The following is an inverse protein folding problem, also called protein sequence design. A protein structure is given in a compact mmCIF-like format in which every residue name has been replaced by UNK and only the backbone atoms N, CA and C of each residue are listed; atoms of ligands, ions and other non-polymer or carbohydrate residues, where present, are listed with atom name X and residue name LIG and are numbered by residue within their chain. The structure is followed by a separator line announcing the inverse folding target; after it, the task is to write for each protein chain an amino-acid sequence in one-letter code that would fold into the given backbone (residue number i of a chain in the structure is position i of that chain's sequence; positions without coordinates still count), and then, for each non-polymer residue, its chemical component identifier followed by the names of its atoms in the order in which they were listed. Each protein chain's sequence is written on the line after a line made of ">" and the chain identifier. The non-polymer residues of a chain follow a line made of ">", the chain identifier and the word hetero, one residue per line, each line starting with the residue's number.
data_IF_675769849449
#
_entry.id   IF_675769849449
#
_cell.length_a   1.000
_cell.length_b   1.000
_cell.length_c   1.000
_cell.angle_alpha   90.00
_cell.angle_beta   90.00
_cell.angle_gamma   90.00
#
_symmetry.space_group_name_H-M   'P 1'
#
loop_
_entity.id
_entity.type
_entity.pdbx_description
1 polymer ?
#
# COMPACT_ATOMS: atom_id res chain seq x y z
N UNK A 1 2.78 -31.34 10.17
CA UNK A 1 3.85 -31.10 9.34
C UNK A 1 5.11 -30.64 9.48
N UNK A 2 5.78 -30.51 8.81
CA UNK A 2 7.87 -30.27 9.24
C UNK A 2 7.45 -29.39 9.17
N UNK A 3 8.70 -28.68 10.22
CA UNK A 3 8.20 -27.33 11.42
C UNK A 3 8.59 -26.67 10.58
N UNK A 4 9.98 -26.52 9.71
CA UNK A 4 10.14 -25.47 8.22
C UNK A 4 9.35 -24.92 7.55
N UNK A 5 7.78 -26.00 7.10
CA UNK A 5 7.18 -25.67 6.42
C UNK A 5 5.90 -24.90 7.26
N UNK A 6 5.97 -24.88 8.02
CA UNK A 6 4.97 -24.24 9.54
C UNK A 6 5.05 -23.18 9.91
N UNK A 7 6.93 -22.88 9.85
CA UNK A 7 7.53 -21.50 10.01
C UNK A 7 7.41 -20.65 9.20
N UNK A 8 7.70 -20.90 7.93
CA UNK A 8 8.19 -20.26 6.36
C UNK A 8 6.44 -20.06 6.05
N UNK A 9 5.51 -20.80 6.54
CA UNK A 9 3.82 -20.20 6.04
C UNK A 9 3.07 -18.84 7.55
N UNK A 10 3.66 -19.07 8.64
CA UNK A 10 3.61 -17.95 9.70
C UNK A 10 4.66 -16.64 8.94
N UNK A 11 6.20 -16.90 8.54
CA UNK A 11 6.22 -15.52 8.47
C UNK A 11 5.88 -15.25 7.22
N UNK A 12 5.45 -15.71 6.39
CA UNK A 12 4.41 -15.44 4.91
C UNK A 12 3.20 -14.12 5.68
N UNK A 13 2.57 -14.95 6.44
CA UNK A 13 1.15 -14.57 6.50
C UNK A 13 1.33 -13.28 7.89
N UNK A 14 2.14 -12.71 8.39
CA UNK A 14 2.68 -11.88 9.48
C UNK A 14 2.97 -10.84 8.32
N UNK A 15 4.44 -11.17 7.51
CA UNK A 15 4.54 -10.27 6.59
C UNK A 15 3.48 -9.54 6.08
N UNK A 16 2.65 -10.69 5.49
CA UNK A 16 1.03 -9.80 4.45
C UNK A 16 0.36 -9.17 5.48
N UNK A 17 0.26 -9.26 6.87
CA UNK A 17 -0.16 -8.61 8.01
C UNK A 17 -0.08 -7.47 7.70
N UNK A 18 1.44 -7.29 8.07
CA UNK A 18 2.22 -6.13 7.96
C UNK A 18 2.04 -4.96 6.46
N UNK A 19 2.35 -5.54 6.13
CA UNK A 19 1.83 -4.73 4.53
C UNK A 19 0.05 -4.76 4.14
N UNK A 20 -0.31 -5.19 4.94
CA UNK A 20 -1.71 -4.57 5.01
C UNK A 20 -2.26 -3.13 5.71
N UNK A 21 -1.00 -3.39 6.79
CA UNK A 21 -1.60 -2.04 7.49
C UNK A 21 -0.22 -0.53 7.15
N UNK A 22 0.71 -1.05 6.34
CA UNK A 22 1.93 -0.06 6.00
C UNK A 22 1.29 0.62 4.62
N UNK A 23 0.91 -0.52 3.78
CA UNK A 23 0.38 0.44 2.28
C UNK A 23 -0.44 1.52 2.64
N UNK A 24 -1.81 1.39 3.11
CA UNK A 24 -2.72 2.48 3.84
C UNK A 24 -1.85 3.63 4.80
N UNK A 25 -1.32 3.42 5.44
CA UNK A 25 -0.07 4.38 6.24
C UNK A 25 0.78 5.54 5.16
N UNK A 26 0.92 4.82 4.72
CA UNK A 26 2.48 5.15 3.82
C UNK A 26 2.02 5.88 2.13
N UNK A 27 0.58 5.23 2.24
CA UNK A 27 -0.17 5.99 0.62
C UNK A 27 -0.67 7.01 1.52
N UNK A 28 -1.62 7.42 2.20
CA UNK A 28 -1.78 8.31 3.33
C UNK A 28 -0.62 9.34 3.27
N UNK A 29 0.07 9.13 3.65
CA UNK A 29 1.28 9.90 4.12
C UNK A 29 1.81 10.35 3.15
N UNK A 30 2.13 9.76 2.09
CA UNK A 30 2.80 10.34 0.55
C UNK A 30 1.04 11.59 -0.06
N UNK A 31 0.00 10.78 0.07
CA UNK A 31 -1.16 11.85 -0.76
C UNK A 31 -1.31 12.85 0.47
N UNK A 32 -0.91 12.89 1.87
CA UNK A 32 -0.85 14.09 2.79
C UNK A 32 -0.02 15.05 2.15
N UNK A 33 1.38 14.44 2.12
CA UNK A 33 2.06 15.73 1.51
C UNK A 33 2.13 16.27 0.13
N UNK A 34 1.45 15.20 -0.87
CA UNK A 34 1.03 16.15 -2.52
C UNK A 34 0.12 16.81 -2.34
N UNK A 35 -1.22 16.83 -1.39
CA UNK A 35 -1.70 17.67 -1.11
C UNK A 35 -1.53 19.46 -0.46
N UNK A 36 -0.76 19.00 0.34
CA UNK A 36 -0.25 19.75 1.20
C UNK A 36 1.35 21.38 -0.07
N UNK A 37 1.90 20.21 -0.38
CA UNK A 37 2.60 21.25 -1.92
C UNK A 37 1.90 21.41 -2.79
N UNK A 38 0.57 21.12 -2.98
CA UNK A 38 -0.37 21.56 -3.94
C UNK A 38 -0.70 23.16 -3.25
N UNK A 39 -1.08 23.19 -2.33
CA UNK A 39 -1.55 24.05 -1.12
C UNK A 39 -0.17 25.20 -1.19
N UNK A 40 1.05 24.38 -1.79
CA UNK A 40 1.98 25.46 -1.33
C UNK A 40 2.02 26.10 -2.73
N UNK A 41 2.33 25.65 -4.10
CA UNK A 41 2.29 26.00 -5.04
C UNK A 41 1.58 27.33 -5.96
N UNK A 42 1.34 28.09 -5.10
CA UNK A 42 0.65 29.80 -5.57
C UNK A 42 -0.28 29.56 -6.55
N UNK A 43 -1.31 28.50 -6.77
CA UNK A 43 -2.09 28.41 -7.79
C UNK A 43 -1.87 27.98 -8.95
N UNK A 44 -0.01 27.93 -9.24
CA UNK A 44 0.30 27.17 -10.52
C UNK A 44 -0.55 25.83 -11.22
N UNK A 45 -1.14 26.02 -11.93
CA UNK A 45 -1.72 24.65 -13.11
C UNK A 45 -1.03 23.65 -13.27
N UNK A 46 -0.08 23.92 -13.62
CA UNK A 46 1.41 22.89 -14.12
C UNK A 46 1.90 22.38 -12.77
N UNK A 47 2.37 23.06 -11.81
CA UNK A 47 2.45 22.16 -9.91
C UNK A 47 0.99 21.39 -9.44
N UNK A 48 -0.05 21.80 -9.99
CA UNK A 48 -1.18 21.50 -9.48
C UNK A 48 -1.90 19.75 -10.10
N UNK A 49 -1.36 20.05 -11.04
CA UNK A 49 -1.63 18.95 -12.53
C UNK A 49 -0.84 18.02 -12.02
N UNK A 50 0.50 18.29 -12.03
CA UNK A 50 1.63 17.53 -11.43
C UNK A 50 1.39 16.25 -10.02
N UNK A 51 1.04 17.13 -8.75
CA UNK A 51 0.60 16.46 -7.58
C UNK A 51 -0.56 15.79 -7.73
N UNK A 52 -1.50 16.36 -8.43
CA UNK A 52 -3.10 15.56 -8.60
C UNK A 52 -2.60 13.86 -9.58
N UNK A 53 -1.43 14.03 -10.49
CA UNK A 53 -1.00 12.71 -10.71
C UNK A 53 -0.47 11.68 -9.80
N UNK A 54 0.40 12.53 -9.34
CA UNK A 54 1.05 11.83 -7.67
C UNK A 54 0.17 10.78 -7.13
N UNK A 55 -0.90 12.36 -6.79
CA UNK A 55 -1.61 11.21 -6.01
C UNK A 55 -2.69 10.07 -6.22
N UNK A 56 -2.92 10.61 -7.59
CA UNK A 56 -3.96 9.17 -7.94
C UNK A 56 -3.05 8.42 -8.30
N UNK A 57 -1.19 8.12 -8.59
CA UNK A 57 -0.69 6.96 -9.04
C UNK A 57 -0.52 6.19 -7.45
N UNK A 58 -0.49 7.13 -6.47
CA UNK A 58 -0.49 6.69 -5.32
C UNK A 58 -1.57 5.84 -4.80
N UNK A 59 -2.70 6.22 -4.90
CA UNK A 59 -3.89 5.45 -4.75
C UNK A 59 -4.05 4.03 -5.26
N UNK A 60 -3.87 4.22 -6.90
CA UNK A 60 -3.68 3.06 -7.83
C UNK A 60 -3.04 2.16 -7.16
N UNK A 61 -1.52 2.38 -7.35
CA UNK A 61 -0.41 1.83 -6.29
C UNK A 61 -0.98 0.59 -4.85
N UNK A 62 -1.04 1.61 -4.08
CA UNK A 62 -2.04 1.36 -2.67
C UNK A 62 -3.25 0.38 -3.21
N UNK A 63 -3.65 0.84 -4.29
CA UNK A 63 -5.05 -0.50 -4.58
C UNK A 63 -4.86 -1.76 -4.81
N UNK A 64 -3.12 -1.75 -5.55
CA UNK A 64 -3.04 -2.96 -5.92
C UNK A 64 -2.64 -3.57 -4.95
N UNK A 65 -1.49 -2.70 -4.52
CA UNK A 65 -0.69 -3.22 -3.11
C UNK A 65 -1.91 -4.45 -2.32
N UNK A 66 -2.51 -3.61 -1.56
CA UNK A 66 -3.31 -4.32 -0.67
C UNK A 66 -4.17 -5.48 -1.28
N UNK A 67 -4.80 -5.31 -2.65
CA UNK A 67 -5.82 -6.15 -3.26
C UNK A 67 -4.58 -7.53 -3.37
N UNK A 68 -3.13 -7.18 -4.11
CA UNK A 68 -2.39 -8.47 -4.17
C UNK A 68 -2.31 -9.13 -2.74
N UNK A 69 -2.02 -8.09 -1.83
CA UNK A 69 -1.49 -8.78 0.00
C UNK A 69 -3.06 -9.91 -0.09
N UNK A 70 -3.86 -9.27 -0.10
CA UNK A 70 -5.21 -9.58 0.84
C UNK A 70 -6.19 -10.85 0.21
N UNK A 71 -4.98 -11.10 -1.68
CA UNK A 71 -5.50 -12.29 -2.20
C UNK A 71 -4.76 -13.24 -1.71
N UNK A 72 -3.91 -13.05 -1.73
CA UNK A 72 -2.44 -14.23 -1.04
C UNK A 72 -2.89 -14.31 0.44
N UNK A 73 -3.41 -13.64 1.24
CA UNK A 73 -3.58 -14.20 2.46
C UNK A 73 -5.06 -15.13 2.48
N UNK A 74 -5.88 -14.71 1.36
CA UNK A 74 -7.30 -15.45 1.32
C UNK A 74 -6.48 -17.10 0.70
N UNK A 75 -5.62 -16.95 -0.22
CA UNK A 75 -4.75 -18.37 -0.52
C UNK A 75 -4.36 -19.41 0.72
N UNK A 76 -3.73 -18.62 1.59
CA UNK A 76 -2.78 -19.17 2.96
C UNK A 76 -3.61 -18.97 3.76
N UNK A 77 -4.80 -19.10 3.72
CA UNK A 77 -5.92 -19.35 4.82
C UNK A 77 -6.32 -21.03 4.58
N UNK A 78 -6.06 -21.38 3.32
CA UNK A 78 -6.67 -22.70 2.83
C UNK A 78 -5.73 -23.66 3.38
N UNK A 79 -4.31 -23.27 3.49
CA UNK A 79 -2.96 -24.38 3.84
C UNK A 79 -2.97 -23.91 5.35
N UNK A 80 -3.76 -23.37 6.07
CA UNK A 80 -3.84 -23.54 7.50
C UNK A 80 -4.55 -24.47 8.13
#
# INVERSE_FOLDING_TARGET
>A
MPTLVTGAFQLLNDALTWILYLIPAASGAAIGYHALMKQMGDGDPSVTAAHNRAIRNVLIAGAIGMSAASLVKVVLAYFK
#
